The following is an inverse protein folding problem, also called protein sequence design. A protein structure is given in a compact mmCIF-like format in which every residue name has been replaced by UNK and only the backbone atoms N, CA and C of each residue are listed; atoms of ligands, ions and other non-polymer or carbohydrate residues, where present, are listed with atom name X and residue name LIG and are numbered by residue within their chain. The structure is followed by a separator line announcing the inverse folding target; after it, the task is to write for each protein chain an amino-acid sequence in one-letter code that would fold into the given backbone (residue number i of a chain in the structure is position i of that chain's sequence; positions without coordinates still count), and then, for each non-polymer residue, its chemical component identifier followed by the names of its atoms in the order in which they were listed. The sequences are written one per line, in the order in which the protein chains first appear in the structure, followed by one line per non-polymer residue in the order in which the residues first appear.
data_IF_963837878025
#
_entry.id   IF_963837878025
#
_cell.length_a   1.000
_cell.length_b   1.000
_cell.length_c   1.000
_cell.angle_alpha   90.00
_cell.angle_beta   90.00
_cell.angle_gamma   90.00
#
_symmetry.space_group_name_H-M   'P 1'
#
loop_
_entity.id
_entity.type
_entity.pdbx_description
1 polymer ?
#
# COMPACT_ATOMS: atom_id res chain seq x y z
N UNK A 1 -28.31 -13.61 38.87
CA UNK A 1 -27.50 -14.61 38.20
C UNK A 1 -27.37 -14.11 36.40
N UNK A 2 -27.26 -13.20 35.92
CA UNK A 2 -27.81 -12.56 34.28
C UNK A 2 -26.61 -11.58 33.83
N UNK A 3 -26.23 -11.05 34.94
CA UNK A 3 -25.02 -9.81 35.03
C UNK A 3 -23.79 -10.40 34.82
N UNK A 4 -23.67 -11.46 34.83
CA UNK A 4 -22.34 -12.33 35.08
C UNK A 4 -21.57 -12.61 33.74
N UNK A 5 -22.95 -12.92 33.18
CA UNK A 5 -22.83 -13.60 31.39
C UNK A 5 -22.52 -12.38 30.98
N UNK A 6 -22.91 -11.46 30.96
CA UNK A 6 -22.79 -10.66 29.67
C UNK A 6 -21.23 -9.43 30.34
N UNK A 7 -20.74 -9.94 31.01
CA UNK A 7 -19.24 -9.16 31.43
C UNK A 7 -18.49 -10.49 30.81
N UNK A 8 -18.47 -11.72 30.63
CA UNK A 8 -17.56 -12.56 29.76
C UNK A 8 -17.68 -12.48 28.61
N UNK A 9 -18.66 -12.00 27.87
CA UNK A 9 -18.83 -11.96 26.54
C UNK A 9 -17.73 -10.39 26.18
N UNK A 10 -18.35 -9.52 26.84
CA UNK A 10 -17.38 -8.41 26.77
C UNK A 10 -15.67 -8.62 26.43
N UNK A 11 -15.21 -9.36 26.82
CA UNK A 11 -13.71 -9.91 27.20
C UNK A 11 -12.78 -10.26 26.19
N UNK A 12 -13.62 -10.92 24.99
CA UNK A 12 -12.91 -11.72 24.07
C UNK A 12 -13.23 -10.32 22.73
N UNK A 13 -13.82 -9.45 22.75
CA UNK A 13 -14.09 -8.39 21.61
C UNK A 13 -12.69 -7.82 21.50
N UNK A 14 -11.75 -7.26 22.47
CA UNK A 14 -10.48 -7.26 21.89
C UNK A 14 -10.04 -8.16 20.93
N UNK A 15 -10.50 -7.79 19.95
CA UNK A 15 -10.00 -8.93 19.18
C UNK A 15 -9.04 -8.69 18.78
N UNK A 16 -7.86 -9.87 19.10
CA UNK A 16 -6.23 -9.51 18.39
C UNK A 16 -6.43 -9.80 16.93
N UNK A 17 -6.01 -8.80 16.27
CA UNK A 17 -6.11 -8.39 15.34
C UNK A 17 -4.75 -9.26 14.40
N UNK A 18 -5.32 -10.08 13.38
CA UNK A 18 -4.67 -11.53 12.55
C UNK A 18 -3.90 -10.76 12.36
N UNK A 19 -2.27 -11.09 12.83
CA UNK A 19 -1.40 -10.40 11.92
C UNK A 19 -0.56 -10.99 11.38
N UNK A 20 0.02 -10.38 10.18
CA UNK A 20 0.63 -11.18 8.84
C UNK A 20 1.81 -10.53 8.44
N UNK A 21 2.69 -11.41 7.71
CA UNK A 21 4.14 -10.83 7.38
C UNK A 21 4.29 -10.12 5.89
N UNK A 22 4.09 -8.61 5.51
CA UNK A 22 3.91 -8.40 4.40
C UNK A 22 5.70 -8.44 3.53
N UNK A 23 5.56 -8.37 2.85
CA UNK A 23 6.61 -8.44 1.95
C UNK A 23 6.63 -8.41 0.79
N UNK A 24 7.85 -8.26 0.20
CA UNK A 24 8.10 -7.95 -1.19
C UNK A 24 9.17 -7.26 -1.85
N UNK A 25 9.51 -7.17 -3.17
CA UNK A 25 10.46 -6.49 -4.14
C UNK A 25 10.57 -5.15 -3.95
N UNK A 26 11.51 -4.20 -4.10
CA UNK A 26 11.45 -2.94 -4.77
C UNK A 26 12.65 -3.09 -6.12
N UNK A 27 12.23 -2.66 -7.75
CA UNK A 27 13.15 -2.89 -8.74
C UNK A 27 12.81 -1.16 -9.53
N UNK A 28 14.03 -1.60 -9.99
CA UNK A 28 14.11 -0.33 -10.94
C UNK A 28 13.01 -0.60 -12.64
N UNK A 29 11.96 0.22 -12.69
CA UNK A 29 11.25 -0.56 -13.51
C UNK A 29 11.73 -0.73 -14.83
N UNK A 30 13.27 0.13 -15.67
CA UNK A 30 13.94 0.19 -16.87
C UNK A 30 14.38 -1.01 -16.80
N UNK A 31 15.38 -0.93 -16.05
CA UNK A 31 16.60 -2.32 -15.74
C UNK A 31 16.33 -3.58 -15.64
N UNK A 32 15.18 -3.69 -14.43
CA UNK A 32 14.58 -4.71 -13.68
C UNK A 32 15.24 -4.68 -12.96
N UNK A 33 16.38 -4.21 -12.46
CA UNK A 33 17.47 -4.64 -11.17
C UNK A 33 16.51 -4.37 -10.02
N UNK A 34 17.24 -5.26 -9.06
CA UNK A 34 16.79 -4.75 -7.38
C UNK A 34 17.61 -3.35 -7.59
N UNK A 35 16.33 -2.66 -6.30
CA UNK A 35 17.00 -1.38 -5.96
C UNK A 35 17.26 -1.30 -3.88
N UNK A 36 18.43 -1.57 -3.69
CA UNK A 36 18.67 -1.25 -2.69
C UNK A 36 18.27 0.54 -1.98
N UNK A 37 18.47 0.16 -0.97
CA UNK A 37 18.34 1.55 0.15
C UNK A 37 17.00 2.33 -0.14
N UNK A 38 15.76 1.64 -1.01
CA UNK A 38 14.39 2.18 -1.68
C UNK A 38 13.98 2.18 0.43
N UNK A 39 13.19 3.30 0.75
CA UNK A 39 12.48 2.82 2.11
C UNK A 39 10.80 2.86 1.64
N UNK A 40 10.37 1.78 2.74
CA UNK A 40 8.89 1.46 2.30
C UNK A 40 8.36 1.25 4.01
N UNK A 41 7.33 2.61 3.86
CA UNK A 41 6.50 3.12 4.61
C UNK A 41 5.23 2.57 4.68
N UNK A 42 4.41 1.16 5.95
CA UNK A 42 3.39 0.81 6.27
C UNK A 42 2.76 1.66 7.30
N UNK A 43 1.47 2.26 6.98
CA UNK A 43 0.48 2.90 7.75
C UNK A 43 -0.87 2.41 8.12
N UNK A 44 -0.84 2.10 9.22
CA UNK A 44 -2.30 1.78 9.75
C UNK A 44 -3.46 2.95 9.86
N UNK A 45 -4.41 2.72 9.24
CA UNK A 45 -5.72 3.01 9.78
C UNK A 45 -6.23 2.50 10.81
N UNK A 46 -6.86 3.13 12.22
CA UNK A 46 -7.89 2.49 13.22
C UNK A 46 -9.43 3.25 12.21
N UNK A 47 -10.49 2.52 12.56
CA UNK A 47 -11.39 3.18 11.84
C UNK A 47 -12.43 3.07 12.88
N UNK A 48 -13.50 4.02 12.71
CA UNK A 48 -15.16 3.69 13.21
C UNK A 48 -15.88 4.13 12.14
N UNK A 49 -16.96 3.39 12.27
CA UNK A 49 -18.54 3.83 11.26
C UNK A 49 -18.77 5.19 12.51
N UNK A 50 -19.28 6.23 11.51
CA UNK A 50 -19.82 7.11 11.60
C UNK A 50 -20.97 7.13 10.64
N UNK A 51 -22.17 8.35 11.14
CA UNK A 51 -23.51 7.94 10.07
C UNK A 51 -22.98 8.83 8.73
N UNK A 52 -21.99 9.65 8.69
CA UNK A 52 -21.60 10.15 7.50
C UNK A 52 -20.68 9.64 7.05
N UNK A 53 -20.61 7.90 7.20
CA UNK A 53 -19.03 7.41 6.64
C UNK A 53 -18.13 7.10 7.51
N UNK A 54 -17.04 6.88 7.74
CA UNK A 54 -15.91 6.23 8.37
C UNK A 54 -15.23 7.09 8.84
N UNK A 55 -15.15 7.27 9.79
CA UNK A 55 -13.85 8.34 10.75
C UNK A 55 -12.45 7.57 10.96
N UNK A 56 -11.41 7.75 10.77
CA UNK A 56 -10.28 7.39 10.85
C UNK A 56 -9.04 7.95 11.49
N UNK A 57 -7.98 7.39 12.26
CA UNK A 57 -6.96 7.75 13.04
C UNK A 57 -5.77 7.18 12.66
N UNK A 58 -4.20 7.58 12.45
CA UNK A 58 -3.74 7.26 12.44
C UNK A 58 -3.43 5.63 13.73
N UNK A 59 -3.36 4.81 13.62
CA UNK A 59 -3.07 3.82 14.13
C UNK A 59 -1.31 3.32 14.93
N UNK A 60 -0.80 3.02 13.40
CA UNK A 60 0.29 2.49 13.35
C UNK A 60 1.37 3.16 12.31
N UNK A 61 2.78 2.98 12.13
CA UNK A 61 4.03 3.39 11.35
C UNK A 61 5.03 2.50 11.48
N UNK A 62 5.20 1.88 10.53
CA UNK A 62 6.30 0.88 10.69
C UNK A 62 7.35 1.93 9.32
N UNK A 63 8.16 1.52 9.09
CA UNK A 63 9.57 1.25 8.05
C UNK A 63 10.84 0.82 8.17
N UNK A 64 10.67 0.42 6.71
CA UNK A 64 12.35 -0.18 6.43
C UNK A 64 12.64 -0.12 5.47
N UNK A 65 14.19 -0.24 4.95
CA UNK A 65 15.29 -0.51 3.82
C UNK A 65 15.12 -0.99 3.23
N UNK A 66 15.14 -1.03 1.87
CA UNK A 66 15.46 -2.31 1.17
C UNK A 66 16.61 -2.87 1.25
N UNK A 67 16.87 -3.73 0.96
CA UNK A 67 18.60 -4.60 1.21
C UNK A 67 18.94 -4.76 -0.25
N UNK A 68 20.09 -5.45 -0.21
CA UNK A 68 20.98 -5.34 -1.62
C UNK A 68 20.18 -6.26 -2.70
N UNK A 69 18.95 -6.73 -2.50
CA UNK A 69 18.02 -8.34 -3.13
C UNK A 69 16.89 -6.73 -3.57
N UNK A 70 16.56 -5.77 -3.28
CA UNK A 70 15.45 -4.93 -3.19
C UNK A 70 14.08 -5.50 -2.49
N UNK A 71 14.65 -6.84 -1.51
CA UNK A 71 13.98 -7.13 -0.82
C UNK A 71 13.12 -5.92 0.95
N UNK A 72 12.22 -6.40 1.21
CA UNK A 72 11.60 -6.26 2.63
C UNK A 72 10.56 -7.16 3.10
N UNK A 73 10.52 -6.76 4.32
CA UNK A 73 9.50 -7.30 5.05
C UNK A 73 9.25 -6.53 6.54
N UNK A 74 7.97 -6.57 6.53
CA UNK A 74 7.30 -6.14 8.52
C UNK A 74 5.69 -7.36 8.51
N UNK A 75 6.33 -7.41 9.91
CA UNK A 75 5.07 -8.29 10.63
C UNK A 75 4.15 -7.02 11.25
N UNK A 76 2.81 -6.99 10.73
CA UNK A 76 1.75 -5.88 11.15
C UNK A 76 0.44 -6.68 11.32
N UNK A 77 -0.65 -5.58 11.71
CA UNK A 77 -1.91 -6.40 11.50
C UNK A 77 -2.85 -6.25 9.88
N UNK A 78 -3.32 -7.76 9.67
CA UNK A 78 -3.77 -7.95 8.37
C UNK A 78 -5.17 -6.59 7.97
N UNK A 79 -5.71 -6.49 9.17
CA UNK A 79 -6.70 -5.54 8.68
C UNK A 79 -7.81 -5.97 8.06
N UNK A 80 -8.95 -5.05 8.33
CA UNK A 80 -10.14 -5.18 7.38
C UNK A 80 -10.33 -3.97 6.71
N UNK A 81 -10.74 -4.76 4.59
CA UNK A 81 -10.92 -3.43 3.82
C UNK A 81 -11.91 -2.49 4.41
N UNK A 82 -13.44 -3.28 4.97
CA UNK A 82 -14.69 -2.40 5.28
C UNK A 82 -14.54 -3.01 6.83
N UNK A 83 -15.77 -2.16 7.61
CA UNK A 83 -16.31 -2.21 8.74
C UNK A 83 -16.58 -3.73 9.01
N UNK A 84 -16.15 -4.65 10.11
CA UNK A 84 -16.66 -6.02 9.99
C UNK A 84 -17.38 -6.17 10.82
N UNK A 85 -18.16 -4.75 11.75
CA UNK A 85 -18.92 -5.09 12.71
C UNK A 85 -20.50 -4.05 11.89
N UNK A 86 -20.38 -3.81 10.51
CA UNK A 86 -21.54 -2.65 9.88
C UNK A 86 -22.88 -3.30 9.99
N UNK A 87 -23.24 -4.78 10.23
CA UNK A 87 -24.59 -5.49 10.78
C UNK A 87 -25.34 -4.99 12.16
N UNK A 88 -23.57 -4.54 12.68
CA UNK A 88 -24.03 -4.66 14.36
C UNK A 88 -24.73 -2.52 14.30
N UNK A 89 -23.95 -2.38 13.28
CA UNK A 89 -24.77 -0.61 13.77
C UNK A 89 -26.54 -0.30 13.96
N UNK A 90 -27.32 -1.17 13.32
CA UNK A 90 -28.28 -0.32 14.24
C UNK A 90 -28.32 -0.63 15.69
N UNK A 91 -27.96 -1.75 16.40
CA UNK A 91 -28.11 -1.83 17.59
C UNK A 91 -26.93 -1.33 18.47
N UNK A 92 -25.52 -1.09 18.05
CA UNK A 92 -24.23 -0.60 19.12
C UNK A 92 -23.92 1.07 18.48
N UNK A 93 -25.13 1.08 17.09
CA UNK A 93 -24.34 2.73 16.45
C UNK A 93 -23.89 3.56 16.88
N UNK A 94 -23.83 4.01 18.43
CA UNK A 94 -23.54 5.17 19.76
C UNK A 94 -21.82 4.33 19.98
N UNK A 95 -21.79 2.83 20.10
CA UNK A 95 -20.43 2.63 20.46
C UNK A 95 -19.57 2.83 19.39
N UNK A 96 -18.65 3.13 19.98
CA UNK A 96 -16.93 3.51 19.29
C UNK A 96 -16.31 2.04 18.93
N UNK A 97 -17.23 1.02 18.24
CA UNK A 97 -16.39 -0.12 17.46
C UNK A 97 -15.02 0.61 16.43
N UNK A 98 -14.06 0.52 17.50
CA UNK A 98 -12.85 1.15 16.49
C UNK A 98 -12.62 -0.41 15.72
N UNK A 99 -12.04 -0.41 14.68
CA UNK A 99 -10.88 -1.42 13.71
C UNK A 99 -10.04 -1.00 12.62
N UNK A 100 -9.18 -2.26 12.77
CA UNK A 100 -7.64 -1.72 12.14
C UNK A 100 -8.37 -1.95 10.60
N UNK A 101 -7.87 -0.83 9.50
CA UNK A 101 -7.70 -1.01 8.64
C UNK A 101 -6.77 -1.73 7.86
N UNK A 102 -6.57 -2.24 6.39
CA UNK A 102 -5.78 -2.49 5.55
C UNK A 102 -4.57 -1.69 5.62
N UNK A 103 -3.59 -2.07 5.77
CA UNK A 103 -2.13 -1.24 6.08
C UNK A 103 -2.01 -0.37 4.30
N UNK A 104 -1.95 0.94 4.34
CA UNK A 104 -1.13 1.52 3.47
C UNK A 104 0.46 1.65 3.16
N UNK A 105 0.86 1.73 1.77
CA UNK A 105 2.01 1.23 1.75
C UNK A 105 2.80 2.94 1.01
N UNK A 106 4.09 3.27 1.12
CA UNK A 106 4.49 4.36 0.62
C UNK A 106 5.98 3.63 0.09
N UNK A 107 6.33 3.52 -1.24
CA UNK A 107 7.86 3.17 -1.53
C UNK A 107 8.02 4.43 -2.19
N UNK A 108 9.42 4.82 -1.90
CA UNK A 108 10.18 5.92 -1.87
C UNK A 108 11.89 5.60 -2.10
N UNK A 109 12.29 6.32 -3.37
CA UNK A 109 13.74 6.55 -3.25
C UNK A 109 13.82 7.54 -4.42
N UNK A 110 15.05 8.25 -3.64
CA UNK A 110 15.63 10.08 -3.94
C UNK A 110 15.63 9.57 -5.46
N UNK A 111 15.71 10.29 -6.44
CA UNK A 111 15.55 10.65 -7.98
C UNK A 111 14.52 9.41 -8.74
N UNK A 112 13.70 8.36 -8.55
CA UNK A 112 12.46 7.70 -8.31
C UNK A 112 10.89 7.84 -8.20
N UNK A 113 10.49 7.67 -9.66
CA UNK A 113 8.87 7.59 -8.86
C UNK A 113 8.67 7.46 -7.63
N UNK A 114 7.43 7.38 -6.64
CA UNK A 114 7.09 6.74 -5.70
C UNK A 114 5.78 6.66 -5.89
N UNK A 115 5.49 5.12 -5.07
CA UNK A 115 4.77 4.42 -4.84
C UNK A 115 3.30 5.20 -3.66
N UNK A 116 2.42 5.63 -3.76
CA UNK A 116 1.38 5.83 -2.59
C UNK A 116 -0.27 5.69 -3.21
N UNK A 117 -0.73 4.93 -1.93
CA UNK A 117 -2.41 4.81 -2.44
C UNK A 117 -3.06 6.29 -2.88
N UNK A 118 -2.89 6.06 -4.35
CA UNK A 118 -3.51 7.20 -5.18
C UNK A 118 -2.75 7.77 -6.32
N UNK A 119 -1.32 7.72 -6.30
CA UNK A 119 -0.29 7.20 -7.13
C UNK A 119 0.22 6.18 -7.43
N UNK A 120 -0.40 5.26 -8.21
CA UNK A 120 0.11 3.94 -8.68
C UNK A 120 1.38 3.85 -9.13
N UNK A 121 2.53 2.70 -8.76
CA UNK A 121 4.04 2.66 -9.46
C UNK A 121 3.63 2.68 -10.91
N UNK A 122 4.80 2.41 -11.70
CA UNK A 122 4.61 2.46 -13.14
C UNK A 122 4.66 0.58 -13.21
N UNK A 123 4.96 -0.26 -12.24
CA UNK A 123 4.40 -2.08 -12.34
C UNK A 123 4.43 -2.08 -11.08
N UNK A 124 3.37 -3.12 -11.10
CA UNK A 124 3.14 -4.27 -9.81
C UNK A 124 3.01 -5.47 -10.50
N UNK A 125 3.42 -6.26 -9.86
CA UNK A 125 3.40 -7.79 -9.84
C UNK A 125 3.50 -8.70 -8.75
N UNK A 126 2.00 -9.57 -8.04
CA UNK A 126 1.78 -10.09 -7.23
C UNK A 126 1.01 -11.59 -7.76
N UNK A 127 1.49 -12.60 -6.50
CA UNK A 127 0.34 -13.94 -7.01
C UNK A 127 -0.68 -14.22 -6.76
N UNK A 128 -1.55 -14.31 -7.49
CA UNK A 128 -2.81 -14.90 -7.35
C UNK A 128 -3.43 -16.27 -7.07
N UNK A 129 -4.10 -16.64 -6.20
CA UNK A 129 -4.27 -17.99 -6.08
C UNK A 129 -5.70 -18.42 -5.79
N UNK A 130 -6.90 -18.79 -6.67
CA UNK A 130 -8.55 -19.19 -6.34
C UNK A 130 -8.51 -20.29 -5.86
N UNK A 131 -8.23 -21.01 -5.27
CA UNK A 131 -8.76 -22.60 -5.09
C UNK A 131 -9.99 -23.24 -5.47
N UNK A 132 -11.23 -22.03 -5.58
CA UNK A 132 -12.06 -22.22 -5.81
C UNK A 132 -12.39 -22.17 -7.80
N UNK A 133 -11.93 -21.36 -7.85
CA UNK A 133 -11.79 -21.96 -9.07
C UNK A 133 -10.46 -22.19 -10.00
N UNK A 134 -9.99 -23.09 -9.09
CA UNK A 134 -8.95 -23.43 -9.65
C UNK A 134 -7.78 -22.92 -10.49
N UNK A 135 -7.59 -21.63 -10.20
CA UNK A 135 -6.79 -20.47 -10.94
C UNK A 135 -5.38 -20.26 -10.41
N UNK A 136 -4.17 -20.44 -10.92
CA UNK A 136 -2.84 -19.50 -10.13
C UNK A 136 -2.60 -19.03 -11.47
N UNK A 137 -1.96 -18.42 -10.83
CA UNK A 137 -0.82 -17.72 -11.87
C UNK A 137 -0.54 -15.78 -11.18
N UNK A 138 0.17 -15.10 -11.73
CA UNK A 138 0.53 -13.76 -11.56
C UNK A 138 -0.07 -12.72 -12.05
N UNK A 139 -0.84 -11.89 -10.96
CA UNK A 139 -1.13 -10.89 -11.86
C UNK A 139 -0.26 -9.41 -11.73
N UNK A 140 -0.98 -9.06 -12.78
CA UNK A 140 0.33 -7.74 -13.34
C UNK A 140 0.16 -6.77 -14.03
N UNK A 141 0.02 -5.49 -13.27
CA UNK A 141 -0.41 -3.92 -13.71
C UNK A 141 0.76 -2.51 -14.28
N UNK A 142 1.02 -2.37 -15.44
CA UNK A 142 1.76 -2.15 -15.91
C UNK A 142 0.75 -0.90 -16.20
N UNK A 143 1.38 0.44 -15.46
CA UNK A 143 0.58 1.83 -15.73
C UNK A 143 -0.03 2.42 -17.02
N UNK A 144 1.14 2.08 -18.06
CA UNK A 144 1.14 2.54 -19.43
C UNK A 144 0.17 1.95 -20.12
N UNK A 145 -0.08 0.88 -20.10
CA UNK A 145 -0.58 -0.31 -20.50
C UNK A 145 -1.94 -0.06 -20.11
N UNK A 146 -2.11 -0.09 -19.10
CA UNK A 146 -3.63 0.05 -18.37
C UNK A 146 -4.42 1.54 -19.13
N UNK A 147 -3.69 2.73 -18.83
CA UNK A 147 -3.97 3.99 -19.51
C UNK A 147 -4.41 3.67 -21.07
N UNK A 148 -3.27 2.57 -21.49
CA UNK A 148 -3.34 2.41 -23.19
C UNK A 148 -4.93 2.02 -23.66
N UNK A 149 -5.28 0.74 -22.49
CA UNK A 149 -6.05 -0.11 -22.57
C UNK A 149 -7.90 0.39 -22.50
N UNK A 150 -7.39 1.70 -21.22
CA UNK A 150 -8.66 2.31 -21.03
C UNK A 150 -9.00 3.05 -22.37
N UNK A 151 -8.13 3.99 -22.81
CA UNK A 151 -8.22 4.39 -23.72
C UNK A 151 -8.63 4.41 -24.62
N UNK A 152 -8.25 2.85 -25.65
CA UNK A 152 -8.98 2.11 -26.69
C UNK A 152 -10.58 1.92 -26.52
N UNK A 153 -10.87 1.16 -25.07
CA UNK A 153 -11.81 0.27 -24.90
C UNK A 153 -12.39 1.27 -23.75
N UNK A 154 -12.40 2.13 -23.41
CA UNK A 154 -13.04 2.87 -22.40
C UNK A 154 -13.83 4.33 -22.67
N UNK A 155 -14.27 4.84 -23.95
CA UNK A 155 -15.00 5.68 -24.72
C UNK A 155 -16.16 5.67 -23.77
N UNK A 156 -16.57 4.97 -23.39
CA UNK A 156 -18.02 5.16 -22.55
C UNK A 156 -17.72 4.99 -20.98
N UNK A 157 -16.90 5.92 -20.54
CA UNK A 157 -16.43 5.28 -18.95
C UNK A 157 -16.24 6.94 -18.17
N UNK A 158 -16.65 8.34 -18.33
CA UNK A 158 -16.25 9.30 -17.71
C UNK A 158 -15.65 9.10 -16.58
N UNK A 159 -14.28 8.67 -15.66
CA UNK A 159 -13.36 9.47 -15.30
C UNK A 159 -13.52 9.30 -13.83
N UNK A 160 -14.43 7.94 -13.26
CA UNK A 160 -14.28 7.61 -11.79
C UNK A 160 -14.52 5.98 -11.35
N UNK A 161 -14.78 4.75 -12.23
CA UNK A 161 -15.44 3.62 -12.00
C UNK A 161 -14.49 2.98 -13.11
N UNK A 162 -13.34 2.99 -13.29
CA UNK A 162 -12.98 1.87 -14.77
C UNK A 162 -11.96 0.94 -15.06
N UNK A 163 -11.90 0.48 -13.72
CA UNK A 163 -11.01 -0.74 -13.67
C UNK A 163 -11.18 -1.89 -13.23
N UNK A 164 -12.94 -2.14 -12.75
CA UNK A 164 -13.30 -3.86 -12.63
C UNK A 164 -14.07 -4.16 -12.58
N UNK A 165 -14.44 -3.97 -14.29
CA UNK A 165 -15.46 -5.12 -15.19
C UNK A 165 -14.62 -5.66 -16.22
N UNK A 166 -13.27 -5.51 -16.46
CA UNK A 166 -12.76 -5.89 -17.51
C UNK A 166 -11.14 -7.19 -17.09
N UNK A 167 -11.38 -6.81 -15.68
CA UNK A 167 -10.35 -7.77 -15.41
C UNK A 167 -8.89 -7.45 -15.10
N UNK A 168 -8.10 -7.72 -14.38
CA UNK A 168 -6.84 -7.38 -14.23
C UNK A 168 -5.65 -8.42 -15.38
N UNK A 169 -4.57 -8.25 -15.71
CA UNK A 169 -3.75 -8.76 -16.48
C UNK A 169 -3.51 -9.83 -16.03
N UNK A 170 -4.00 -11.55 -16.17
CA UNK A 170 -3.08 -12.60 -15.64
C UNK A 170 -2.49 -13.20 -16.55
N UNK A 171 -1.70 -13.73 -15.98
CA UNK A 171 -0.37 -15.00 -16.28
C UNK A 171 -0.63 -16.22 -15.67
N UNK A 172 -1.30 -17.30 -16.46
CA UNK A 172 -1.33 -18.95 -15.77
C UNK A 172 -0.18 -18.90 -15.01
N UNK A 173 0.15 -19.51 -13.83
CA UNK A 173 1.25 -20.22 -13.33
C UNK A 173 1.45 -21.32 -12.24
N UNK A 174 2.21 -21.78 -12.39
CA UNK A 174 2.26 -22.71 -11.06
C UNK A 174 3.15 -21.83 -10.18
N UNK A 175 3.33 -22.57 -9.06
CA UNK A 175 4.04 -21.58 -7.92
C UNK A 175 4.28 -20.00 -8.34
N UNK A 176 3.09 -19.28 -8.22
CA UNK A 176 3.56 -17.91 -8.80
C UNK A 176 4.49 -16.91 -7.60
N UNK A 177 3.76 -17.39 -6.85
CA UNK A 177 5.08 -16.37 -5.98
C UNK A 177 6.76 -16.92 -6.06
N UNK A 178 7.53 -17.72 -6.37
CA UNK A 178 8.51 -18.69 -6.59
C UNK A 178 8.89 -18.14 -7.86
N UNK A 179 8.14 -18.11 -8.61
CA UNK A 179 8.57 -16.64 -10.27
C UNK A 179 8.28 -15.87 -10.09
N UNK A 180 7.62 -15.00 -9.26
CA UNK A 180 7.77 -13.86 -8.67
C UNK A 180 9.24 -13.06 -8.31
N UNK A 181 10.03 -14.18 -6.75
CA UNK A 181 10.89 -14.30 -6.31
C UNK A 181 12.37 -13.95 -7.34
N UNK A 182 12.15 -14.97 -8.74
CA UNK A 182 13.39 -15.35 -9.56
C UNK A 182 12.79 -14.34 -10.41
N UNK A 183 12.39 -13.31 -10.87
CA UNK A 183 11.70 -12.58 -11.61
C UNK A 183 11.62 -13.56 -13.10
N UNK A 184 11.07 -14.58 -13.08
CA UNK A 184 10.91 -15.13 -13.96
C UNK A 184 9.04 -14.51 -14.46
N UNK A 185 8.72 -13.86 -14.76
CA UNK A 185 7.16 -12.68 -15.15
C UNK A 185 7.94 -12.28 -16.25
N UNK A 186 6.87 -11.78 -16.95
CA UNK A 186 6.54 -10.89 -18.24
C UNK A 186 6.17 -9.30 -17.52
N UNK A 187 7.32 -8.75 -18.11
CA UNK A 187 7.32 -7.78 -17.41
C UNK A 187 6.72 -6.47 -18.71
N UNK A 188 6.43 -6.91 -19.48
CA UNK A 188 5.46 -6.38 -20.76
C UNK A 188 4.02 -7.54 -21.50
N UNK A 189 3.36 -6.92 -21.82
CA UNK A 189 2.26 -7.86 -22.46
C UNK A 189 1.38 -6.61 -23.14
N UNK A 190 1.12 -7.68 -23.90
CA UNK A 190 0.03 -7.20 -25.27
C UNK A 190 -1.30 -6.76 -24.39
N UNK A 191 -2.51 -5.78 -25.67
CA UNK A 191 -3.56 -5.67 -25.12
C UNK A 191 -4.09 -7.38 -24.99
N UNK A 192 -3.52 -7.77 -25.30
CA UNK A 192 -4.72 -8.83 -25.86
C UNK A 192 -4.56 -10.33 -24.98
N UNK A 193 -3.22 -9.53 -23.76
CA UNK A 193 -3.31 -10.52 -22.49
C UNK A 193 -5.00 -11.00 -21.93
N UNK A 194 -4.72 -12.18 -21.54
CA UNK A 194 -5.74 -12.67 -20.67
C UNK A 194 -5.90 -11.85 -19.50
N UNK A 195 -7.21 -11.48 -19.32
CA UNK A 195 -7.38 -10.55 -17.88
C UNK A 195 -8.56 -11.99 -17.36
N UNK A 196 -8.62 -11.71 -16.16
CA UNK A 196 -9.04 -12.18 -14.91
C UNK A 196 -9.89 -11.01 -13.79
N UNK A 197 -10.85 -11.47 -13.50
CA UNK A 197 -11.86 -10.60 -12.42
C UNK A 197 -11.03 -11.27 -11.11
N UNK A 198 -10.35 -10.53 -10.18
CA UNK A 198 -9.28 -10.67 -9.30
C UNK A 198 -10.03 -10.27 -8.49
N UNK A 199 -10.95 -10.85 -7.36
CA UNK A 199 -11.53 -10.19 -6.38
C UNK A 199 -10.54 -9.63 -5.07
N UNK A 200 -9.97 -8.50 -5.88
CA UNK A 200 -9.12 -7.42 -4.83
C UNK A 200 -10.25 -6.10 -5.10
N UNK A 201 -10.32 -5.96 -3.62
CA UNK A 201 -11.05 -4.80 -3.35
C UNK A 201 -9.89 -3.88 -3.33
N UNK A 202 -9.08 -3.69 -4.12
CA UNK A 202 -7.81 -2.47 -4.54
C UNK A 202 -7.12 -2.43 -3.31
N UNK A 203 -7.76 -2.90 -2.03
CA UNK A 203 -7.00 -2.78 -0.65
C UNK A 203 -5.94 -3.61 0.05
N UNK A 204 -5.62 -4.87 -1.33
CA UNK A 204 -5.16 -6.04 -0.85
C UNK A 204 -3.56 -6.04 -1.65
N UNK A 205 -2.93 -5.27 -1.92
CA UNK A 205 -1.17 -4.60 -2.46
C UNK A 205 -0.86 -5.58 -1.08
N UNK A 206 0.47 -5.93 -1.32
CA UNK A 206 1.51 -6.76 -0.30
C UNK A 206 0.87 -7.45 0.55
N UNK A 207 -0.25 -7.62 0.43
CA UNK A 207 -0.79 -8.83 1.39
C UNK A 207 0.02 -10.66 1.13
N UNK A 208 0.28 -10.23 -0.01
CA UNK A 208 1.05 -11.74 -0.73
C UNK A 208 2.39 -10.95 -1.25
N UNK A 209 3.98 -12.03 -1.45
CA UNK A 209 5.11 -11.32 -1.85
C UNK A 209 4.70 -10.23 -3.07
N UNK A 210 5.15 -9.09 -2.99
CA UNK A 210 4.64 -8.37 -4.78
C UNK A 210 5.72 -7.15 -4.80
N UNK A 211 5.68 -7.19 -6.25
CA UNK A 211 7.22 -6.48 -6.98
C UNK A 211 6.15 -5.30 -7.10
N UNK A 212 7.02 -4.27 -6.55
CA UNK A 212 7.21 -2.94 -7.15
C UNK A 212 8.27 -2.65 -8.34
N UNK A 213 7.98 -1.94 -9.29
CA UNK A 213 8.82 -1.60 -10.28
C UNK A 213 7.94 0.14 -10.23
N UNK A 214 9.42 0.68 -9.92
CA UNK A 214 9.28 2.33 -10.14
C UNK A 214 10.32 3.29 -11.17
N UNK A 215 9.82 3.87 -11.79
CA UNK A 215 10.74 4.73 -13.14
C UNK A 215 11.67 5.52 -12.16
N UNK A 216 12.92 5.67 -13.03
CA UNK A 216 13.72 6.77 -12.79
C UNK A 216 13.23 8.01 -12.89
N UNK A 217 13.88 9.01 -12.61
CA UNK A 217 13.34 10.28 -12.56
C UNK A 217 14.58 11.29 -13.09
N UNK A 218 14.48 11.27 -14.21
CA UNK A 218 16.00 12.08 -14.57
C UNK A 218 15.85 13.65 -14.84
N UNK A 219 15.07 14.52 -14.82
CA UNK A 219 14.83 15.69 -14.86
C UNK A 219 14.49 16.26 -13.15
N UNK A 220 14.77 17.25 -12.87
CA UNK A 220 14.55 18.25 -11.61
C UNK A 220 12.94 18.48 -11.85
N UNK A 221 12.24 18.82 -12.66
CA UNK A 221 11.16 19.28 -12.96
C UNK A 221 9.96 17.94 -13.10
N UNK A 222 10.35 16.59 -13.43
CA UNK A 222 9.91 15.35 -13.04
C UNK A 222 9.95 15.03 -11.04
N UNK A 223 11.16 15.52 -10.75
CA UNK A 223 11.75 14.43 -9.57
C UNK A 223 10.57 15.86 -8.87
N UNK A 224 10.36 16.88 -8.46
CA UNK A 224 10.05 18.08 -8.01
C UNK A 224 8.25 18.19 -8.08
N UNK A 225 7.88 17.54 -9.20
CA UNK A 225 6.18 16.82 -9.60
C UNK A 225 6.00 15.64 -8.87
N UNK A 226 6.94 14.94 -8.50
CA UNK A 226 6.62 13.35 -7.54
C UNK A 226 6.65 14.07 -6.63
N UNK A 227 7.80 14.64 -5.73
CA UNK A 227 7.74 15.12 -4.58
C UNK A 227 6.33 16.07 -4.19
N UNK A 228 5.43 16.14 -5.03
CA UNK A 228 4.45 17.12 -4.71
C UNK A 228 3.30 16.35 -4.41
N UNK A 229 3.41 15.10 -4.46
CA UNK A 229 2.73 13.77 -4.57
C UNK A 229 2.77 13.01 -2.86
N UNK A 230 3.89 13.53 -2.46
CA UNK A 230 4.44 12.68 -1.15
C UNK A 230 4.59 13.90 0.14
N UNK A 231 3.82 13.25 1.40
CA UNK A 231 4.55 13.86 2.58
C UNK A 231 4.51 12.47 3.70
N UNK A 232 4.95 13.89 4.64
CA UNK A 232 4.88 12.78 5.68
C UNK A 232 3.68 12.11 6.62
N UNK A 233 3.75 11.19 7.18
CA UNK A 233 2.25 10.39 7.81
C UNK A 233 2.13 10.88 9.36
N UNK A 234 1.27 12.14 9.09
CA UNK A 234 1.03 12.39 10.56
C UNK A 234 -0.45 12.26 11.12
N UNK A 235 -0.50 12.04 12.28
CA UNK A 235 -1.88 11.54 13.28
C UNK A 235 -2.62 13.00 12.90
N UNK A 236 -3.84 12.81 12.97
CA UNK A 236 -4.96 14.14 12.97
C UNK A 236 -4.64 15.08 14.28
N UNK A 237 -4.10 14.32 15.72
CA UNK A 237 -3.97 14.55 16.65
C UNK A 237 -2.60 15.53 17.27
N UNK A 238 -2.41 16.29 17.34
CA UNK A 238 -0.70 16.88 17.45
C UNK A 238 -0.27 16.21 18.62
N UNK A 239 -1.07 16.01 19.79
CA UNK A 239 0.18 15.08 20.67
C UNK A 239 1.01 14.12 20.64
N UNK A 240 0.26 13.47 19.35
CA UNK A 240 1.35 11.99 18.97
C UNK A 240 2.24 12.13 18.02
N UNK A 241 2.48 13.93 17.35
CA UNK A 241 2.84 13.75 15.95
C UNK A 241 4.49 13.28 15.79
N UNK A 242 5.08 13.58 17.08
CA UNK A 242 7.04 13.33 16.83
C UNK A 242 7.15 12.11 16.90
N UNK A 243 5.92 11.10 17.90
CA UNK A 243 6.02 9.56 18.11
C UNK A 243 5.96 9.22 16.70
N UNK A 244 5.00 9.63 15.82
CA UNK A 244 5.11 8.90 14.43
C UNK A 244 5.81 9.60 13.69
N UNK A 245 6.47 10.58 13.35
CA UNK A 245 7.21 10.95 12.65
C UNK A 245 8.69 10.32 13.09
N UNK A 246 8.80 9.70 14.32
CA UNK A 246 10.71 9.37 14.96
C UNK A 246 10.37 7.88 14.28
N UNK A 247 8.96 6.90 13.95
CA UNK A 247 8.85 5.71 13.49
C UNK A 247 8.83 5.63 12.01
N UNK A 248 9.17 7.10 11.21
CA UNK A 248 9.62 6.99 10.03
C UNK A 248 10.96 8.10 9.25
N UNK A 249 11.70 8.14 10.43
CA UNK A 249 13.09 8.42 10.25
C UNK A 249 14.00 8.31 8.63
N UNK A 250 14.03 7.52 8.62
CA UNK A 250 14.67 7.07 7.26
C UNK A 250 13.97 7.58 5.75
N UNK A 251 12.61 7.32 6.14
CA UNK A 251 11.62 8.27 4.61
C UNK A 251 11.73 9.83 5.20
N UNK A 252 11.70 10.50 6.42
CA UNK A 252 11.91 11.89 6.38
C UNK A 252 13.07 12.79 5.92
N UNK A 253 14.75 11.38 6.24
CA UNK A 253 15.29 11.68 6.18
C UNK A 253 16.02 11.85 4.64
N UNK A 254 15.34 11.12 3.99
CA UNK A 254 15.66 10.87 2.28
C UNK A 254 14.92 11.77 1.70
N UNK A 255 13.58 12.39 2.14
CA UNK A 255 12.94 12.86 1.44
C UNK A 255 13.21 14.50 1.94
N UNK A 256 13.98 14.85 3.04
CA UNK A 256 14.27 16.37 3.49
C UNK A 256 15.59 16.56 2.30
N UNK A 257 16.77 15.60 2.21
CA UNK A 257 17.74 15.34 1.49
C UNK A 257 17.28 15.87 -0.65
N UNK A 258 16.08 14.76 -0.75
CA UNK A 258 16.02 14.84 -1.88
C UNK A 258 15.37 16.32 -2.23
N UNK A 259 14.52 16.95 -1.75
CA UNK A 259 14.26 18.12 -1.37
C UNK A 259 14.81 19.45 -1.71
N UNK A 260 16.35 19.16 -0.73
CA UNK A 260 17.65 19.82 -0.30
C UNK A 260 18.01 19.61 -1.77
N UNK A 261 18.68 18.80 -2.53
CA UNK A 261 19.09 18.62 -3.50
C UNK A 261 18.48 19.44 -5.17
N UNK A 262 17.12 19.70 -4.81
CA UNK A 262 16.70 20.06 -5.93
C UNK A 262 16.04 21.49 -5.63
N UNK A 263 16.75 22.25 -4.53
CA UNK A 263 16.65 23.54 -4.21
C UNK A 263 15.38 23.87 -3.61
N UNK A 264 14.83 22.86 -2.79
CA UNK A 264 13.20 23.39 -2.15
C UNK A 264 13.66 23.35 -0.63
N UNK A 265 12.59 24.33 -0.10
CA UNK A 265 12.76 24.22 1.52
C UNK A 265 12.40 22.65 1.99
N UNK A 266 13.01 22.41 2.83
CA UNK A 266 13.09 20.93 3.68
C UNK A 266 11.67 20.93 3.97
N UNK A 267 10.97 19.89 4.72
CA UNK A 267 9.99 20.10 5.46
C UNK A 267 10.44 20.32 7.29
N UNK A 268 11.80 20.25 7.44
CA UNK A 268 12.42 20.43 8.81
C UNK A 268 11.99 19.15 9.81
N UNK A 269 10.94 18.73 9.87
CA UNK A 269 10.40 17.19 10.50
C UNK A 269 11.59 16.23 10.74
N UNK A 270 13.01 16.13 9.95
CA UNK A 270 13.85 15.23 10.23
C UNK A 270 14.93 15.92 11.25
N UNK A 271 14.93 17.23 11.05
CA UNK A 271 15.34 18.12 12.01
C UNK A 271 14.84 18.39 13.08
N UNK A 272 13.46 18.17 13.36
CA UNK A 272 13.19 17.86 14.68
C UNK A 272 12.96 16.96 15.54
N UNK A 273 12.94 15.60 14.74
CA UNK A 273 12.90 14.46 15.41
C UNK A 273 14.51 13.95 15.70
N UNK A 274 15.45 13.96 14.88
CA UNK A 274 16.91 13.49 14.85
C UNK A 274 17.78 13.82 16.57
N UNK A 275 17.16 14.66 17.01
CA UNK A 275 17.75 14.99 18.12
C UNK A 275 17.41 14.51 19.40
N UNK A 276 16.47 13.61 19.89
CA UNK A 276 15.97 12.87 20.85
C UNK A 276 16.48 11.57 20.95
N UNK A 277 17.31 11.17 21.00
CA UNK A 277 17.73 9.85 21.05
C UNK A 277 18.44 9.51 22.58
#
# INVERSE_FOLDING_TARGET
MVAVVFSLLAFEATALGKTRVFRGRVIDFDTKQPLEGAVVVAYWLEAASAPLGEVTRLKEVKECVTDSNGEWSFVGEEGHPHNPYWYLFPLVGFLELYYTRNPNFIIFKPGYETYTPGNPCTFLAYPYVNKKRLLEGIVIEVRENEIAHALKYGKDHTENRLVNSSGEPFFPAESPESKLRLLDIPFDYSEDVRRELVKNNGFYYFRSYTIAGIKKLFTSEQRKKNLSTIAPIYPSDKINMDSFLKKQIQFLKRLDEERKQLGLEGYGYYERVKDEK
#
